data_IF_134604810280
#
_entry.id   IF_134604810280
#
_cell.length_a   1.000
_cell.length_b   1.000
_cell.length_c   1.000
_cell.angle_alpha   90.00
_cell.angle_beta   90.00
_cell.angle_gamma   90.00
#
_symmetry.space_group_name_H-M   'P 1'
#
loop_
_entity.id
_entity.type
_entity.pdbx_description
1 polymer ?
#
# COMPACT_ATOMS: atom_id res chain seq x y z
N UNK A 1 -15.61 11.46 2.97
CA UNK A 1 -15.58 10.98 2.47
C UNK A 1 -15.32 9.75 1.82
N UNK A 2 -15.24 8.00 2.11
CA UNK A 2 -14.73 6.99 2.17
C UNK A 2 -15.26 5.74 2.04
N UNK A 3 -14.29 4.28 1.75
CA UNK A 3 -15.27 3.16 2.09
C UNK A 3 -14.91 2.56 3.43
N UNK A 4 -16.07 2.80 4.16
CA UNK A 4 -16.04 2.35 5.36
C UNK A 4 -16.71 0.98 5.82
N UNK A 5 -17.17 0.16 4.91
CA UNK A 5 -18.17 -1.39 5.01
C UNK A 5 -16.98 -2.45 4.31
N UNK A 6 -16.13 -2.28 4.23
CA UNK A 6 -15.32 -3.27 3.69
C UNK A 6 -13.72 -3.26 3.76
N UNK A 7 -13.08 -4.63 3.93
CA UNK A 7 -12.13 -4.92 4.20
C UNK A 7 -10.90 -4.51 3.25
N UNK A 8 -10.64 -3.32 3.44
CA UNK A 8 -9.42 -2.64 2.46
C UNK A 8 -8.50 -1.53 3.51
N UNK A 9 -7.82 -1.07 2.99
CA UNK A 9 -6.54 -0.30 3.95
C UNK A 9 -7.06 0.93 3.69
N UNK A 10 -8.05 1.76 3.13
CA UNK A 10 -8.60 2.84 2.77
C UNK A 10 -9.51 2.79 4.06
N UNK A 11 -10.56 1.90 3.93
CA UNK A 11 -11.55 1.45 5.31
C UNK A 11 -10.41 1.41 6.64
N UNK A 12 -9.74 1.21 6.90
CA UNK A 12 -9.24 0.93 8.28
C UNK A 12 -8.45 2.59 8.62
N UNK A 13 -7.91 2.69 7.88
CA UNK A 13 -7.44 4.40 7.78
C UNK A 13 -8.68 5.33 7.90
N UNK A 14 -9.55 5.36 7.71
CA UNK A 14 -10.82 5.94 7.97
C UNK A 14 -11.28 5.62 9.19
N UNK A 15 -11.62 4.73 9.74
CA UNK A 15 -11.76 4.17 11.06
C UNK A 15 -10.67 5.16 12.20
N UNK A 16 -9.14 5.03 11.62
CA UNK A 16 -8.31 5.77 12.62
C UNK A 16 -8.53 6.62 12.54
N UNK A 17 -8.39 7.28 11.49
CA UNK A 17 -8.89 9.27 11.32
C UNK A 17 -10.16 9.15 12.22
N UNK A 18 -11.31 8.88 11.80
CA UNK A 18 -12.12 9.42 13.38
C UNK A 18 -12.27 9.07 14.66
N UNK A 19 -11.40 7.67 14.58
CA UNK A 19 -11.02 8.03 15.80
C UNK A 19 -10.25 9.37 16.56
N UNK A 20 -9.03 9.55 15.84
CA UNK A 20 -8.05 10.81 16.60
C UNK A 20 -8.25 11.83 15.98
N UNK A 21 -9.70 12.16 15.09
CA UNK A 21 -10.15 13.10 14.69
C UNK A 21 -11.39 13.84 15.38
N UNK A 22 -11.95 12.85 16.36
CA UNK A 22 -13.44 12.98 17.05
C UNK A 22 -13.28 14.12 18.02
N UNK A 23 -12.62 14.71 18.64
CA UNK A 23 -11.98 15.89 19.91
C UNK A 23 -12.67 16.89 18.77
N UNK A 24 -11.67 17.18 17.67
CA UNK A 24 -11.38 18.36 16.86
C UNK A 24 -12.62 18.43 15.15
N UNK A 25 -13.24 17.56 15.20
CA UNK A 25 -15.05 17.69 14.75
C UNK A 25 -15.85 16.34 14.97
N UNK A 26 -17.20 17.14 14.65
CA UNK A 26 -18.20 16.47 14.65
C UNK A 26 -18.26 15.70 13.09
N UNK A 27 -17.92 14.39 12.53
CA UNK A 27 -17.69 13.88 11.63
C UNK A 27 -18.52 12.98 11.78
N UNK A 28 -19.01 13.01 10.27
CA UNK A 28 -20.28 12.28 9.53
C UNK A 28 -19.38 11.62 8.08
N UNK A 29 -19.21 10.19 8.23
CA UNK A 29 -18.36 9.45 7.20
C UNK A 29 -19.35 9.30 5.95
N UNK A 30 -19.61 9.36 4.63
CA UNK A 30 -20.41 9.29 3.75
C UNK A 30 -19.68 7.87 3.12
N UNK A 31 -20.29 6.84 2.91
CA UNK A 31 -19.67 5.37 2.49
C UNK A 31 -19.92 5.55 1.13
N UNK A 32 -18.72 5.29 0.29
CA UNK A 32 -18.35 5.29 -1.40
C UNK A 32 -18.98 3.56 -1.71
N UNK A 33 -20.43 3.43 -1.90
CA UNK A 33 -20.50 1.89 -1.99
C UNK A 33 -19.96 1.27 -3.04
N UNK A 34 -18.77 0.48 -3.01
CA UNK A 34 -18.13 -0.05 -3.87
C UNK A 34 -18.40 -1.28 -4.65
N UNK A 35 -19.76 -1.59 -4.50
CA UNK A 35 -20.63 -2.42 -5.13
C UNK A 35 -21.41 -1.68 -6.27
N UNK A 36 -21.81 -0.87 -6.31
CA UNK A 36 -22.34 0.09 -7.12
C UNK A 36 -21.70 0.83 -8.34
N UNK A 37 -19.99 1.45 -7.37
CA UNK A 37 -19.93 2.44 -7.88
C UNK A 37 -18.58 1.39 -9.02
N UNK A 38 -18.03 0.24 -8.34
CA UNK A 38 -17.27 -0.69 -9.33
C UNK A 38 -18.06 -1.53 -10.78
N UNK A 39 -19.19 -1.71 -10.15
CA UNK A 39 -20.05 -2.84 -11.36
C UNK A 39 -19.73 -2.43 -12.66
N UNK A 40 -19.47 -3.76 -13.47
CA UNK A 40 -19.22 -3.55 -15.06
C UNK A 40 -20.95 -2.93 -15.58
N UNK A 41 -21.89 -3.62 -14.99
CA UNK A 41 -22.90 -3.77 -15.49
C UNK A 41 -23.92 -1.92 -15.79
N UNK A 42 -24.30 -1.51 -16.89
CA UNK A 42 -24.38 -0.32 -16.88
C UNK A 42 -25.72 0.02 -15.92
N UNK A 43 -26.37 -0.51 -16.06
CA UNK A 43 -28.16 -0.10 -15.22
C UNK A 43 -27.16 -0.02 -13.64
N UNK A 44 -26.51 -0.54 -13.31
CA UNK A 44 -25.92 -0.56 -11.89
C UNK A 44 -24.87 0.77 -11.76
N UNK A 45 -23.84 0.61 -12.50
CA UNK A 45 -23.50 2.19 -12.60
C UNK A 45 -24.48 3.53 -12.78
N UNK A 46 -25.00 3.27 -13.05
CA UNK A 46 -26.06 4.43 -13.27
C UNK A 46 -26.67 4.54 -11.83
N UNK A 47 -27.00 3.36 -10.76
CA UNK A 47 -27.35 3.83 -9.26
C UNK A 47 -26.39 4.43 -8.71
N UNK A 48 -24.94 3.93 -9.31
CA UNK A 48 -23.66 4.35 -8.47
C UNK A 48 -23.51 6.23 -8.59
N UNK A 49 -23.81 5.99 -9.61
CA UNK A 49 -24.17 7.99 -10.17
C UNK A 49 -24.84 8.68 -9.26
N UNK A 50 -26.29 7.92 -9.49
CA UNK A 50 -27.47 8.83 -8.46
C UNK A 50 -27.31 8.27 -7.16
N UNK A 51 -26.39 7.52 -6.26
CA UNK A 51 -25.83 7.38 -4.95
C UNK A 51 -24.61 8.84 -4.83
N UNK A 52 -23.95 8.85 -5.97
CA UNK A 52 -22.89 10.01 -5.37
C UNK A 52 -23.88 11.16 -5.72
N UNK A 53 -24.86 11.39 -6.33
CA UNK A 53 -25.17 12.67 -6.42
C UNK A 53 -26.05 12.99 -5.29
N UNK A 54 -26.47 11.99 -4.64
CA UNK A 54 -27.37 11.83 -3.34
C UNK A 54 -26.16 12.40 -2.33
N UNK A 55 -24.60 11.67 -2.21
CA UNK A 55 -24.12 12.32 -1.23
C UNK A 55 -23.42 13.44 -1.38
N UNK A 56 -23.27 14.29 -2.95
CA UNK A 56 -23.42 15.16 -3.65
C UNK A 56 -24.50 16.57 -2.75
N UNK A 57 -25.39 16.19 -2.34
CA UNK A 57 -26.57 16.95 -1.76
C UNK A 57 -26.83 17.05 -0.80
N UNK A 58 -26.19 15.85 -0.25
CA UNK A 58 -25.94 15.94 1.32
C UNK A 58 -24.77 16.36 1.88
N UNK A 59 -23.38 16.74 1.28
CA UNK A 59 -22.62 16.94 1.83
C UNK A 59 -22.25 18.55 1.77
N UNK A 60 -23.07 19.74 1.03
CA UNK A 60 -23.28 20.52 1.29
C UNK A 60 -23.90 21.72 2.43
N UNK A 61 -24.30 20.80 3.19
CA UNK A 61 -24.66 21.58 4.44
C UNK A 61 -23.63 21.57 5.43
N UNK A 62 -22.28 20.67 5.32
CA UNK A 62 -21.26 20.82 6.07
C UNK A 62 -19.97 21.78 5.72
N UNK A 63 -19.31 22.02 7.24
CA UNK A 63 -18.59 23.24 7.18
C UNK A 63 -17.32 22.87 6.38
N UNK A 64 -16.74 21.60 6.00
CA UNK A 64 -15.61 21.21 5.13
C UNK A 64 -15.83 20.00 4.96
N UNK A 65 -15.13 19.26 3.53
CA UNK A 65 -15.58 18.05 3.86
C UNK A 65 -14.32 17.49 2.96
N UNK A 66 -13.62 16.19 3.72
CA UNK A 66 -12.50 15.66 3.30
C UNK A 66 -13.17 14.45 2.74
N UNK A 67 -12.04 14.37 1.54
CA UNK A 67 -12.34 13.21 -0.01
C UNK A 67 -11.08 12.36 0.06
N UNK A 68 -11.13 10.97 1.27
CA UNK A 68 -10.18 10.42 0.69
C UNK A 68 -9.89 9.59 -0.65
N UNK A 69 -8.98 9.91 -1.08
CA UNK A 69 -8.79 9.81 -2.59
C UNK A 69 -8.41 9.03 -2.50
N UNK A 70 -8.90 7.58 -3.03
CA UNK A 70 -8.36 6.82 -4.20
C UNK A 70 -8.91 6.16 -5.04
N UNK A 71 -8.72 6.36 -6.26
CA UNK A 71 -8.99 6.36 -7.31
C UNK A 71 -9.85 5.16 -7.83
N UNK A 72 -9.61 4.19 -7.31
CA UNK A 72 -10.72 3.12 -7.64
C UNK A 72 -11.95 2.95 -6.36
N UNK A 73 -11.99 3.65 -5.66
CA UNK A 73 -13.00 3.76 -4.88
C UNK A 73 -14.30 4.48 -5.32
N UNK A 74 -13.84 5.33 -6.30
CA UNK A 74 -14.65 6.05 -7.35
C UNK A 74 -15.47 5.13 -8.43
N UNK A 75 -14.67 3.89 -8.62
CA UNK A 75 -15.13 3.24 -9.90
C UNK A 75 -14.27 2.57 -10.94
N UNK A 76 -14.45 1.46 -11.41
CA UNK A 76 -13.74 0.79 -12.83
C UNK A 76 -13.21 1.25 -13.56
N UNK A 77 -13.80 2.64 -14.46
CA UNK A 77 -13.67 3.17 -15.59
C UNK A 77 -13.35 4.70 -15.31
N UNK A 78 -11.91 4.92 -15.65
CA UNK A 78 -11.40 6.76 -15.49
C UNK A 78 -12.26 7.47 -15.85
N UNK A 79 -13.09 7.22 -17.11
CA UNK A 79 -14.23 8.60 -17.00
C UNK A 79 -15.07 8.39 -15.94
N UNK A 80 -15.55 7.58 -15.43
CA UNK A 80 -16.53 7.78 -14.48
C UNK A 80 -16.47 7.57 -12.81
N UNK A 81 -14.48 7.85 -12.61
CA UNK A 81 -13.84 8.41 -11.91
C UNK A 81 -14.33 9.40 -11.69
N UNK A 82 -13.49 10.19 -12.95
CA UNK A 82 -13.62 11.49 -13.21
C UNK A 82 -14.52 12.16 -13.03
N UNK A 83 -15.52 11.82 -13.55
CA UNK A 83 -16.97 12.35 -13.40
C UNK A 83 -17.39 12.95 -11.99
N UNK A 84 -17.31 11.67 -11.45
CA UNK A 84 -17.88 11.75 -10.12
C UNK A 84 -16.96 12.68 -9.22
N UNK A 85 -16.06 12.27 -9.21
CA UNK A 85 -14.29 13.65 -8.48
C UNK A 85 -14.83 14.89 -9.07
N UNK A 86 -15.22 15.09 -9.52
CA UNK A 86 -15.47 16.47 -10.27
C UNK A 86 -17.23 17.18 -9.50
N UNK A 87 -17.96 16.13 -9.53
CA UNK A 87 -19.07 16.69 -8.71
C UNK A 87 -19.44 16.53 -7.45
N UNK A 88 -18.51 15.38 -6.67
CA UNK A 88 -18.13 15.56 -5.01
C UNK A 88 -17.48 16.98 -4.77
N UNK A 89 -15.81 17.27 -5.76
CA UNK A 89 -15.73 18.61 -5.46
C UNK A 89 -15.80 20.22 -5.65
N UNK A 90 -17.20 20.20 -6.67
CA UNK A 90 -18.22 20.58 -6.72
C UNK A 90 -19.00 21.14 -5.19
N UNK A 91 -19.70 19.70 -5.06
CA UNK A 91 -20.63 19.81 -4.15
C UNK A 91 -20.02 21.09 -2.62
N UNK A 92 -18.61 20.06 -2.64
CA UNK A 92 -18.23 20.42 -0.84
C UNK A 92 -17.93 22.39 -0.89
N UNK A 93 -18.43 22.41 0.28
CA UNK A 93 -18.31 23.87 0.93
C UNK A 93 -17.17 24.45 0.67
N UNK A 94 -16.51 23.78 1.73
CA UNK A 94 -14.84 23.93 1.70
C UNK A 94 -14.32 22.47 1.67
N UNK A 95 -12.99 22.28 0.59
CA UNK A 95 -12.85 20.82 0.35
C UNK A 95 -11.08 20.85 0.86
N UNK A 96 -11.35 19.40 1.57
CA UNK A 96 -9.75 18.46 2.09
C UNK A 96 -9.61 17.32 0.81
N UNK A 97 -8.34 17.37 0.59
CA UNK A 97 -8.42 16.05 -0.39
C UNK A 97 -6.86 15.09 0.04
N UNK A 98 -7.09 13.99 0.42
CA UNK A 98 -6.15 13.23 0.53
C UNK A 98 -5.51 12.39 -0.29
N UNK A 99 -4.97 12.13 -1.01
CA UNK A 99 -4.22 11.72 -1.95
C UNK A 99 -3.39 10.23 -1.34
N UNK A 100 -4.07 8.82 -1.41
CA UNK A 100 -3.73 7.93 -1.18
C UNK A 100 -2.73 7.14 -2.16
N UNK A 101 -2.81 7.75 -3.49
CA UNK A 101 -1.72 7.55 -4.58
C UNK A 101 -1.99 8.82 -5.09
N UNK A 102 -1.03 9.13 -5.77
CA UNK A 102 -0.70 10.43 -6.47
C UNK A 102 0.01 9.62 -8.26
N UNK A 103 -1.01 10.02 -9.01
CA UNK A 103 -0.83 9.66 -10.54
C UNK A 103 0.09 10.45 -11.27
N UNK A 104 1.20 10.42 -10.94
CA UNK A 104 1.85 11.01 -12.20
C UNK A 104 1.58 11.48 -13.51
N UNK A 105 1.43 12.76 -14.90
CA UNK A 105 1.24 12.35 -15.82
C UNK A 105 1.97 11.46 -16.54
N UNK A 106 1.19 10.79 -17.65
CA UNK A 106 1.78 9.58 -18.26
C UNK A 106 2.17 10.91 -19.72
N UNK A 107 3.23 9.76 -19.95
CA UNK A 107 4.08 9.85 -20.95
C UNK A 107 3.57 9.08 -21.85
N UNK A 108 3.19 9.66 -23.41
CA UNK A 108 2.71 9.34 -24.94
C UNK A 108 4.02 8.57 -25.45
N UNK A 109 3.89 7.32 -25.38
CA UNK A 109 4.98 6.22 -26.25
C UNK A 109 4.62 6.70 -27.72
N UNK A 110 5.19 7.76 -28.43
CA UNK A 110 4.50 8.05 -29.95
C UNK A 110 5.12 7.03 -31.11
N UNK A 111 6.69 6.57 -30.65
CA UNK A 111 6.92 5.27 -31.09
C UNK A 111 6.35 4.18 -30.88
N UNK A 112 5.77 3.53 -30.09
CA UNK A 112 5.05 2.69 -30.20
C UNK A 112 3.65 2.52 -30.99
N UNK A 113 3.45 3.53 -30.93
CA UNK A 113 2.20 4.19 -31.14
C UNK A 113 2.04 4.18 -33.07
N UNK A 114 3.22 4.74 -33.31
CA UNK A 114 3.70 5.09 -35.10
C UNK A 114 4.35 3.60 -35.57
N UNK A 115 4.74 3.13 -34.37
CA UNK A 115 5.07 1.27 -35.15
C UNK A 115 3.50 0.54 -35.49
N UNK A 116 2.41 0.80 -34.28
CA UNK A 116 1.61 0.23 -33.93
C UNK A 116 0.84 0.10 -35.31
N UNK A 117 0.49 1.63 -35.88
CA UNK A 117 0.05 2.15 -37.14
C UNK A 117 0.53 1.48 -38.23
N UNK A 118 1.76 1.90 -38.22
CA UNK A 118 2.37 1.63 -40.01
C UNK A 118 2.80 -0.26 -39.82
N UNK A 119 2.38 -1.12 -38.56
CA UNK A 119 2.10 -2.62 -38.80
C UNK A 119 0.47 -2.77 -39.12
N UNK A 120 -0.35 -1.79 -39.22
CA UNK A 120 -1.75 -2.10 -39.30
C UNK A 120 -2.25 -2.37 -37.62
N UNK A 121 -1.49 -2.60 -37.13
CA UNK A 121 -2.31 -2.80 -35.75
C UNK A 121 -3.32 -1.61 -34.77
N UNK A 122 -4.26 -1.64 -35.59
CA UNK A 122 -5.15 -0.31 -35.07
C UNK A 122 -5.42 -0.99 -33.96
N UNK A 123 -5.57 -2.16 -33.09
CA UNK A 123 -6.59 -2.64 -32.32
C UNK A 123 -5.29 -2.35 -30.87
N UNK A 124 -4.12 -2.13 -31.55
CA UNK A 124 -3.08 -1.68 -30.25
C UNK A 124 -3.41 0.10 -30.03
N UNK A 125 -3.24 0.28 -31.33
CA UNK A 125 -2.97 2.10 -31.29
C UNK A 125 -3.90 2.19 -30.52
N UNK A 126 -5.41 1.64 -30.47
CA UNK A 126 -6.58 2.25 -30.05
C UNK A 126 -6.48 1.93 -28.66
N UNK A 127 -6.09 1.16 -28.39
CA UNK A 127 -5.85 0.59 -27.10
C UNK A 127 -4.86 1.67 -26.02
N UNK A 128 -3.46 2.06 -27.19
CA UNK A 128 -2.65 2.62 -26.57
C UNK A 128 -3.23 4.28 -26.04
N UNK A 129 -3.85 4.89 -27.27
CA UNK A 129 -4.67 5.95 -27.28
C UNK A 129 -5.78 6.26 -25.61
N UNK A 130 -6.26 4.68 -25.51
CA UNK A 130 -7.52 5.16 -24.68
C UNK A 130 -6.58 5.01 -23.61
N UNK A 131 -5.26 3.75 -22.90
CA UNK A 131 -5.02 3.89 -22.06
C UNK A 131 -4.51 5.02 -21.52
N UNK A 132 -3.34 5.84 -22.53
CA UNK A 132 -3.05 7.13 -22.17
C UNK A 132 -4.06 8.28 -21.78
N UNK A 133 -5.17 8.46 -22.81
CA UNK A 133 -6.34 8.91 -22.14
C UNK A 133 -7.03 9.01 -21.07
N UNK A 134 -7.21 7.85 -20.73
CA UNK A 134 -7.67 7.73 -18.91
C UNK A 134 -6.60 8.00 -18.32
N UNK A 135 -5.21 7.62 -18.35
CA UNK A 135 -4.14 7.95 -17.26
C UNK A 135 -4.10 9.74 -17.43
N UNK A 136 -3.85 10.00 -17.98
CA UNK A 136 -4.07 12.03 -18.33
C UNK A 136 -5.03 12.28 -17.86
N UNK A 137 -6.65 11.57 -17.71
CA UNK A 137 -7.38 12.20 -17.12
C UNK A 137 -7.77 12.02 -15.90
N UNK A 138 -6.85 10.85 -15.05
CA UNK A 138 -6.74 10.76 -13.55
C UNK A 138 -5.29 11.61 -12.59
N UNK A 139 -4.60 11.94 -13.88
CA UNK A 139 -3.94 12.89 -13.32
C UNK A 139 -3.82 14.12 -13.69
N UNK A 140 -3.42 14.67 -15.00
CA UNK A 140 -3.72 16.01 -15.05
C UNK A 140 -5.12 16.62 -15.09
N UNK A 141 -6.34 15.80 -15.05
CA UNK A 141 -7.84 16.43 -15.33
C UNK A 141 -8.00 16.59 -13.87
N UNK A 142 -7.55 15.75 -12.79
CA UNK A 142 -7.47 15.83 -11.35
C UNK A 142 -6.97 16.82 -11.25
N UNK A 143 -6.01 17.15 -11.31
CA UNK A 143 -5.32 18.49 -11.11
C UNK A 143 -5.93 19.74 -11.55
N UNK A 144 -6.12 19.88 -12.75
CA UNK A 144 -7.01 20.16 -13.66
C UNK A 144 -8.38 21.30 -12.90
N UNK A 145 -8.89 20.26 -12.06
CA UNK A 145 -10.08 20.47 -11.55
C UNK A 145 -9.79 21.05 -10.27
N UNK A 146 -9.23 20.51 -9.27
CA UNK A 146 -8.77 20.97 -8.54
C UNK A 146 -8.19 22.41 -8.15
N UNK A 147 -7.59 22.84 -9.37
CA UNK A 147 -6.83 24.41 -9.35
C UNK A 147 -8.20 25.22 -10.16
N UNK A 148 -9.11 24.64 -10.77
CA UNK A 148 -10.52 25.38 -11.25
C UNK A 148 -11.06 25.78 -9.81
N UNK A 149 -11.51 24.30 -8.91
CA UNK A 149 -12.30 24.86 -8.06
C UNK A 149 -11.56 26.06 -6.82
N UNK A 150 -10.07 25.81 -6.77
CA UNK A 150 -9.60 26.42 -5.72
C UNK A 150 -9.53 27.87 -5.86
N UNK A 151 -10.01 28.35 -6.88
CA UNK A 151 -9.89 29.47 -7.28
C UNK A 151 -11.27 30.27 -6.56
N UNK A 152 -12.50 29.57 -6.38
CA UNK A 152 -14.30 29.80 -5.86
C UNK A 152 -13.97 29.55 -5.00
N UNK A 153 -13.60 28.35 -4.37
CA UNK A 153 -13.22 28.39 -2.52
C UNK A 153 -11.79 27.62 -1.69
N UNK A 154 -11.96 27.48 -0.73
CA UNK A 154 -10.76 27.07 -0.16
C UNK A 154 -10.49 25.47 0.20
N UNK A 155 -9.27 25.18 -0.64
CA UNK A 155 -9.05 23.67 -1.18
C UNK A 155 -7.77 23.61 -0.48
N UNK A 156 -7.32 22.46 -0.08
CA UNK A 156 -6.47 21.97 0.54
C UNK A 156 -6.44 20.43 0.37
N UNK A 157 -5.09 19.54 -0.07
CA UNK A 157 -4.60 18.57 -0.26
C UNK A 157 -3.71 17.88 1.07
N UNK A 158 -3.66 16.68 1.68
CA UNK A 158 -2.83 15.72 2.33
C UNK A 158 -2.32 15.00 1.37
N UNK A 159 -1.03 14.57 1.54
CA UNK A 159 -0.59 13.79 0.65
C UNK A 159 0.66 13.09 1.90
N UNK A 160 1.04 11.88 1.44
CA UNK A 160 1.98 10.78 2.43
C UNK A 160 3.25 10.76 2.29
N UNK A 161 3.59 11.52 1.69
CA UNK A 161 5.22 11.79 1.10
C UNK A 161 5.51 13.00 0.84
N UNK A 162 6.70 13.44 0.86
CA UNK A 162 7.12 14.73 0.33
C UNK A 162 7.54 14.76 -1.29
N UNK A 163 7.72 14.20 -1.54
CA UNK A 163 7.42 13.79 -3.17
C UNK A 163 6.37 14.03 -3.69
N UNK A 164 5.00 14.14 -3.01
CA UNK A 164 3.79 13.96 -3.45
C UNK A 164 3.59 15.34 -3.07
N UNK A 165 4.20 15.83 -2.00
CA UNK A 165 3.52 17.01 -2.18
C UNK A 165 4.35 17.95 -2.75
N UNK A 166 5.23 18.37 -3.39
CA UNK A 166 6.36 18.57 -4.42
C UNK A 166 4.98 18.38 -5.61
N UNK A 167 5.12 17.22 -5.96
CA UNK A 167 3.84 17.10 -7.42
C UNK A 167 2.65 17.77 -7.24
N UNK A 168 1.89 17.77 -5.76
CA UNK A 168 0.74 18.73 -5.93
C UNK A 168 0.89 19.41 -5.62
N UNK A 169 1.94 20.48 -4.99
CA UNK A 169 2.01 21.74 -5.27
C UNK A 169 2.75 22.24 -6.83
N UNK A 170 3.39 22.03 -7.22
CA UNK A 170 4.22 22.51 -8.74
C UNK A 170 3.29 21.73 -10.18
N UNK A 171 3.01 20.42 -9.80
CA UNK A 171 2.53 19.55 -11.22
C UNK A 171 0.72 19.84 -10.81
N UNK A 172 -0.13 19.65 -9.92
CA UNK A 172 -1.52 19.67 -9.55
C UNK A 172 -1.86 21.51 -9.31
N UNK A 173 -0.94 22.47 -9.12
CA UNK A 173 -0.58 23.98 -8.78
C UNK A 173 -1.96 23.64 -7.61
N UNK A 174 -1.81 23.02 -6.47
CA UNK A 174 -2.53 23.52 -5.09
C UNK A 174 -2.10 24.09 -4.34
N UNK A 175 -2.61 25.11 -3.67
CA UNK A 175 -2.01 25.93 -2.82
C UNK A 175 -1.66 25.60 -1.53
N UNK A 176 -2.12 25.21 -0.94
CA UNK A 176 -2.58 24.79 0.27
C UNK A 176 -2.38 22.96 0.39
N UNK A 177 -0.95 22.41 0.70
CA UNK A 177 -0.63 20.92 0.68
C UNK A 177 0.51 21.04 2.13
N UNK A 178 -0.49 19.79 2.45
CA UNK A 178 -0.36 19.02 3.80
C UNK A 178 0.70 17.69 3.75
N UNK A 179 1.89 17.06 4.11
CA UNK A 179 2.27 16.00 4.42
C UNK A 179 2.47 15.49 5.83
N UNK A 180 2.23 14.16 6.00
CA UNK A 180 1.93 13.76 6.67
C UNK A 180 2.81 11.92 6.72
N UNK A 181 3.09 10.92 6.79
CA UNK A 181 3.08 9.86 6.38
C UNK A 181 1.69 9.21 7.43
N UNK A 182 1.18 7.63 6.50
CA UNK A 182 0.00 7.30 7.42
C UNK A 182 0.26 6.92 9.20
N UNK A 183 -0.53 7.37 9.75
CA UNK A 183 -0.93 6.85 11.54
C UNK A 183 -2.15 6.23 11.64
N UNK A 184 -1.62 5.57 12.40
CA UNK A 184 -3.32 4.55 12.40
C UNK A 184 -3.37 4.49 14.01
N UNK A 185 -2.28 4.05 14.97
CA UNK A 185 -2.53 3.65 16.34
C UNK A 185 -1.75 4.85 17.36
N UNK A 186 -2.73 4.72 18.42
CA UNK A 186 -2.46 5.94 19.44
C UNK A 186 -1.12 4.77 20.42
N UNK A 187 -0.68 5.36 21.63
CA UNK A 187 0.27 5.49 22.33
C UNK A 187 -1.02 4.15 23.41
N UNK A 188 -1.74 4.30 24.07
CA UNK A 188 -2.66 3.36 24.61
C UNK A 188 -3.04 1.83 23.75
N UNK A 189 -3.48 2.29 22.45
CA UNK A 189 -3.87 1.35 21.28
C UNK A 189 -2.46 0.18 21.47
N UNK A 190 -1.60 1.03 20.91
CA UNK A 190 -0.29 -0.19 21.22
C UNK A 190 0.20 -0.48 22.10
N UNK A 191 0.29 -0.14 23.51
CA UNK A 191 0.39 -0.55 24.45
C UNK A 191 -0.46 -2.36 24.71
N UNK A 192 -1.72 -1.90 24.15
CA UNK A 192 -2.97 -2.98 24.50
C UNK A 192 -2.58 -4.39 23.44
N UNK A 193 -2.01 -3.92 22.19
CA UNK A 193 -1.93 -4.81 21.33
C UNK A 193 -0.68 -5.61 21.87
N UNK A 194 0.14 -4.75 22.50
CA UNK A 194 1.54 -5.39 22.23
C UNK A 194 1.46 -6.12 23.62
N UNK A 195 0.53 -6.05 24.52
CA UNK A 195 0.29 -6.69 26.15
C UNK A 195 -0.12 -8.04 25.57
N UNK A 196 -1.62 -8.16 24.61
CA UNK A 196 -1.87 -9.23 24.18
C UNK A 196 -1.54 -9.87 23.26
N UNK A 197 -0.01 -9.05 22.28
CA UNK A 197 -0.02 -10.59 21.40
C UNK A 197 0.96 -10.87 21.98
N UNK A 198 0.34 -12.79 22.57
CA UNK A 198 0.80 -13.94 22.66
C UNK A 198 0.66 -14.79 21.69
N UNK A 199 2.12 -15.77 21.06
CA UNK A 199 1.92 -17.19 20.04
C UNK A 199 0.55 -18.14 20.42
N UNK A 200 0.18 -18.10 21.52
CA UNK A 200 -0.70 -18.95 21.71
C UNK A 200 -2.33 -18.81 21.50
N UNK A 201 -2.33 -17.18 20.52
CA UNK A 201 -3.04 -16.49 19.82
C UNK A 201 -3.56 -17.34 18.21
N UNK A 202 -2.57 -17.78 17.96
CA UNK A 202 -2.40 -18.61 16.77
C UNK A 202 -2.53 -20.09 16.91
N UNK A 203 -3.57 -20.74 17.18
CA UNK A 203 -3.17 -22.58 16.95
C UNK A 203 -2.29 -22.79 15.59
N UNK A 204 -2.37 -22.15 14.87
CA UNK A 204 -1.19 -23.16 13.83
C UNK A 204 0.42 -22.99 13.87
N UNK A 205 0.67 -22.47 15.30
CA UNK A 205 2.17 -21.81 15.52
C UNK A 205 2.20 -23.20 16.56
N UNK A 206 1.35 -23.92 17.57
CA UNK A 206 1.14 -24.24 18.80
C UNK A 206 2.31 -25.53 18.82
N UNK A 207 2.63 -25.96 17.69
CA UNK A 207 3.54 -27.11 16.96
C UNK A 207 5.12 -26.36 16.86
N UNK A 208 5.20 -25.47 16.66
CA UNK A 208 6.34 -25.07 16.63
C UNK A 208 7.28 -24.58 17.57
N UNK A 209 8.67 -24.52 17.56
CA UNK A 209 9.86 -25.15 18.70
C UNK A 209 9.67 -24.36 19.02
N UNK A 210 10.15 -23.74 20.54
CA UNK A 210 10.20 -22.43 21.16
C UNK A 210 11.40 -21.46 21.01
N UNK A 211 12.29 -21.56 19.93
CA UNK A 211 13.77 -20.84 19.57
C UNK A 211 13.37 -20.69 18.06
N UNK A 212 11.90 -20.92 17.54
CA UNK A 212 11.22 -20.85 16.04
C UNK A 212 11.55 -18.80 15.96
N UNK A 213 12.41 -18.68 15.08
CA UNK A 213 12.27 -17.33 14.64
C UNK A 213 11.48 -16.95 13.42
N UNK A 214 10.00 -15.97 13.85
CA UNK A 214 9.02 -15.75 13.39
C UNK A 214 9.36 -14.51 12.24
N UNK A 215 9.20 -14.81 10.90
CA UNK A 215 9.23 -13.73 9.50
C UNK A 215 8.15 -13.51 9.52
N UNK A 216 7.39 -12.59 9.61
CA UNK A 216 5.87 -11.56 8.81
C UNK A 216 6.03 -10.95 7.71
N UNK A 217 5.38 -11.39 6.73
CA UNK A 217 4.78 -10.25 5.37
C UNK A 217 3.51 -10.13 5.76
N UNK A 218 2.87 -9.52 5.68
CA UNK A 218 1.60 -8.42 5.61
C UNK A 218 1.05 -7.67 4.33
N UNK A 219 -0.28 -8.04 3.95
CA UNK A 219 -1.01 -7.30 3.14
C UNK A 219 -2.25 -8.00 2.45
N UNK A 220 -3.11 -7.99 1.43
CA UNK A 220 -2.98 -8.26 0.37
C UNK A 220 -2.30 -8.59 -0.55
N UNK A 221 -2.77 -10.64 -0.79
CA UNK A 221 -1.49 -11.28 -1.83
C UNK A 221 -1.85 -10.61 -3.17
N UNK A 222 -0.87 -10.23 -3.38
CA UNK A 222 -0.60 -9.77 -4.91
C UNK A 222 0.78 -9.55 -4.90
N UNK A 223 1.32 -9.27 -6.90
CA UNK A 223 2.46 -9.33 -7.14
C UNK A 223 2.95 -8.39 -6.50
N UNK A 224 2.40 -7.14 -6.39
CA UNK A 224 3.88 -6.12 -5.96
C UNK A 224 4.21 -6.63 -4.74
N UNK A 225 3.45 -7.35 -4.06
CA UNK A 225 3.93 -7.94 -2.38
C UNK A 225 5.15 -8.23 -2.47
N UNK A 226 5.47 -8.91 -3.62
CA UNK A 226 6.94 -10.01 -3.43
C UNK A 226 6.91 -10.80 -2.83
N UNK A 227 6.13 -11.11 -1.90
CA UNK A 227 6.21 -12.55 -1.30
C UNK A 227 7.02 -13.66 -1.70
N UNK A 228 6.78 -13.60 -3.15
CA UNK A 228 7.95 -14.90 -3.78
C UNK A 228 9.61 -14.58 -3.09
N UNK A 229 9.71 -13.09 -3.33
CA UNK A 229 10.90 -12.91 -2.74
C UNK A 229 11.45 -13.32 -1.54
N UNK A 230 10.74 -13.20 -0.27
CA UNK A 230 10.74 -13.71 0.94
C UNK A 230 10.42 -15.33 1.01
N UNK A 231 9.67 -15.92 0.01
CA UNK A 231 9.51 -17.59 0.35
C UNK A 231 10.98 -18.10 -0.27
N UNK A 232 11.77 -17.39 -1.21
CA UNK A 232 13.08 -17.55 -1.81
C UNK A 232 13.93 -16.98 -0.86
N UNK A 233 14.34 -16.55 -0.18
CA UNK A 233 15.01 -15.86 1.04
C UNK A 233 15.08 -16.93 1.84
N UNK A 234 13.56 -17.38 2.64
CA UNK A 234 13.65 -18.63 3.44
C UNK A 234 14.51 -20.05 3.40
N UNK A 235 14.97 -20.40 2.12
CA UNK A 235 15.89 -21.35 1.54
C UNK A 235 17.51 -21.18 2.53
N UNK A 236 17.80 -20.32 1.97
CA UNK A 236 19.30 -19.93 3.38
C UNK A 236 19.18 -19.48 4.59
N UNK A 237 17.73 -19.50 5.32
CA UNK A 237 17.90 -19.11 6.63
C UNK A 237 17.67 -20.78 7.38
N UNK A 238 18.67 -20.76 8.65
CA UNK A 238 18.70 -21.69 9.52
C UNK A 238 16.70 -22.46 9.39
N UNK A 239 16.81 -23.91 9.83
CA UNK A 239 15.65 -24.32 10.21
C UNK A 239 14.51 -24.15 10.48
N UNK A 240 15.02 -23.39 11.69
CA UNK A 240 13.74 -22.54 13.16
C UNK A 240 13.52 -21.21 12.72
N UNK A 241 13.79 -20.82 11.39
CA UNK A 241 12.90 -19.97 10.75
C UNK A 241 12.00 -20.48 9.90
N UNK A 242 11.03 -19.44 10.19
CA UNK A 242 9.57 -19.59 9.53
C UNK A 242 9.05 -18.62 9.26
N UNK A 243 8.08 -18.46 7.87
CA UNK A 243 7.72 -17.28 7.35
C UNK A 243 6.17 -17.64 7.67
N UNK A 244 5.40 -16.48 7.94
CA UNK A 244 4.51 -15.92 8.22
C UNK A 244 3.86 -15.22 7.15
N UNK A 245 2.54 -15.74 6.51
CA UNK A 245 2.34 -14.96 5.26
C UNK A 245 0.63 -14.40 5.72
N UNK A 246 0.79 -12.89 6.32
CA UNK A 246 -0.47 -12.65 6.42
C UNK A 246 -1.82 -12.17 5.81
N UNK A 247 -2.78 -12.40 5.32
CA UNK A 247 -3.37 -11.98 4.16
C UNK A 247 -3.91 -12.93 2.71
N UNK A 248 -5.25 -12.48 2.71
CA UNK A 248 -5.65 -13.45 1.59
C UNK A 248 -5.54 -12.60 -0.06
N UNK A 249 -6.11 -12.95 -0.81
CA UNK A 249 -6.61 -12.53 -2.38
C UNK A 249 -7.70 -11.01 -1.49
N UNK A 250 -7.29 -9.90 -2.51
CA UNK A 250 -8.30 -9.02 -2.36
C UNK A 250 -9.30 -9.16 -2.46
N UNK A 251 -10.58 -9.26 -1.82
CA UNK A 251 -11.97 -8.88 -2.63
C UNK A 251 -12.56 -9.19 -3.39
N UNK A 252 -12.06 -7.89 -4.13
CA UNK A 252 -12.28 -7.59 -5.70
C UNK A 252 -12.11 -8.22 -6.49
N UNK A 253 -10.58 -9.18 -6.20
CA UNK A 253 -9.90 -9.75 -7.21
C UNK A 253 -10.51 -11.41 -7.21
N UNK A 254 -11.62 -11.65 -6.83
CA UNK A 254 -12.09 -12.89 -6.11
C UNK A 254 -12.91 -12.84 -7.34
N UNK A 255 -12.71 -14.10 -8.65
CA UNK A 255 -13.61 -13.89 -9.82
C UNK A 255 -14.57 -15.21 -9.38
N UNK A 256 -15.65 -15.36 -9.75
CA UNK A 256 -16.93 -16.25 -9.58
C UNK A 256 -16.02 -17.78 -10.45
N UNK A 257 -16.54 -18.59 -10.42
CA UNK A 257 -15.73 -20.27 -10.91
C UNK A 257 -14.16 -19.85 -11.88
N UNK A 258 -13.10 -19.15 -10.99
CA UNK A 258 -12.00 -18.98 -11.45
C UNK A 258 -11.44 -20.28 -10.26
N UNK A 259 -10.80 -21.26 -10.30
CA UNK A 259 -10.65 -22.58 -9.29
C UNK A 259 -9.16 -21.90 -8.66
N UNK A 260 -8.27 -21.01 -9.09
CA UNK A 260 -7.15 -20.19 -8.19
C UNK A 260 -7.07 -19.83 -8.54
N UNK A 261 -6.44 -18.35 -7.67
CA UNK A 261 -6.09 -17.13 -8.10
C UNK A 261 -4.46 -17.65 -8.42
N UNK A 262 -3.82 -16.76 -9.76
CA UNK A 262 -2.72 -17.74 -10.60
C UNK A 262 -1.64 -16.89 -9.62
N UNK A 263 -1.72 -15.70 -9.24
CA UNK A 263 -0.09 -15.20 -7.87
C UNK A 263 -0.55 -16.58 -6.99
N UNK A 264 -1.75 -16.83 -5.93
CA UNK A 264 -1.32 -17.62 -5.24
C UNK A 264 -1.01 -18.93 -5.61
N UNK A 265 -1.17 -19.30 -6.95
CA UNK A 265 -0.76 -20.72 -7.26
C UNK A 265 1.02 -20.91 -7.79
N UNK A 266 1.20 -19.69 -7.84
CA UNK A 266 3.14 -19.33 -8.40
C UNK A 266 3.49 -19.27 -6.24
N UNK A 267 3.17 -18.95 -5.56
CA UNK A 267 3.11 -19.19 -4.26
C UNK A 267 2.97 -20.34 -3.95
N UNK A 268 2.61 -21.17 -3.74
CA UNK A 268 2.27 -22.26 -3.53
C UNK A 268 3.05 -23.59 -4.31
N UNK A 269 3.10 -23.00 -5.59
CA UNK A 269 4.30 -24.08 -6.28
C UNK A 269 5.91 -23.75 -5.85
N UNK A 270 6.04 -22.33 -5.50
CA UNK A 270 7.42 -21.99 -4.62
C UNK A 270 7.65 -22.44 -3.40
N UNK A 271 6.55 -22.49 -2.86
CA UNK A 271 6.93 -23.07 -1.36
C UNK A 271 7.03 -24.29 -1.32
N UNK A 272 6.49 -25.72 -1.87
CA UNK A 272 6.44 -27.22 -2.13
C UNK A 272 7.59 -26.92 -3.26
N UNK A 273 7.83 -26.23 -3.78
CA UNK A 273 9.10 -26.51 -4.64
C UNK A 273 8.82 -28.09 -5.97
N UNK A 274 8.03 -27.80 -7.17
CA UNK A 274 7.44 -28.89 -7.59
C UNK A 274 9.11 -29.81 -7.95
N UNK A 275 9.44 -30.85 -7.61
CA UNK A 275 10.34 -31.92 -7.57
C UNK A 275 9.97 -32.64 -9.18
N UNK A 276 9.00 -32.75 -9.47
CA UNK A 276 8.62 -33.17 -10.77
C UNK A 276 9.12 -32.68 -11.81
N UNK A 277 9.58 -31.46 -11.86
CA UNK A 277 10.37 -30.86 -13.09
C UNK A 277 11.50 -31.42 -13.21
N UNK A 278 12.37 -31.70 -12.17
CA UNK A 278 14.17 -32.59 -11.88
C UNK A 278 13.54 -33.69 -12.01
N UNK A 279 12.48 -34.47 -11.54
CA UNK A 279 12.33 -35.90 -12.30
C UNK A 279 11.97 -36.04 -13.30
N UNK A 280 11.58 -35.23 -13.91
CA UNK A 280 11.34 -34.66 -15.84
C UNK A 280 12.59 -34.72 -16.80
N UNK A 281 13.43 -33.62 -15.85
CA UNK A 281 14.58 -33.02 -16.70
C UNK A 281 15.37 -34.84 -16.54
N UNK A 282 15.65 -35.16 -15.21
CA UNK A 282 16.34 -36.46 -15.30
C UNK A 282 15.72 -38.04 -16.00
N UNK A 283 14.53 -37.84 -16.04
CA UNK A 283 13.82 -38.54 -16.76
C UNK A 283 14.05 -38.48 -18.43
N UNK A 284 14.59 -37.17 -19.20
CA UNK A 284 15.13 -36.85 -20.34
C UNK A 284 16.35 -37.10 -20.39
N UNK A 285 16.90 -37.35 -19.48
CA UNK A 285 18.65 -37.55 -19.77
C UNK A 285 18.55 -38.86 -19.70
N UNK A 286 17.55 -40.02 -18.85
CA UNK A 286 17.62 -41.61 -19.34
C UNK A 286 16.92 -41.67 -20.46
N UNK A 287 16.63 -41.32 -21.01
CA UNK A 287 16.22 -41.43 -22.76
C UNK A 287 17.07 -41.49 -23.87
N UNK A 288 18.46 -41.36 -23.49
CA UNK A 288 19.45 -41.37 -25.01
C UNK A 288 20.15 -40.07 -25.01
N UNK A 289 19.57 -38.49 -24.32
CA UNK A 289 19.73 -37.32 -24.51
C UNK A 289 21.56 -37.44 -23.78
N UNK A 290 22.52 -37.04 -24.53
CA UNK A 290 24.09 -36.76 -23.54
C UNK A 290 23.08 -35.63 -22.10
N UNK A 291 23.87 -36.09 -20.77
CA UNK A 291 23.84 -35.59 -20.07
C UNK A 291 23.91 -34.07 -20.03
N UNK A 292 23.78 -33.09 -20.18
CA UNK A 292 24.09 -31.77 -19.39
C UNK A 292 25.20 -31.97 -18.43
N UNK A 293 26.67 -32.27 -19.10
CA UNK A 293 27.06 -32.06 -18.31
C UNK A 293 27.61 -30.29 -17.82
N UNK A 294 27.26 -29.82 -16.99
CA UNK A 294 27.18 -28.66 -15.99
C UNK A 294 28.10 -28.87 -14.98
N UNK A 295 29.70 -28.53 -15.36
CA UNK A 295 30.98 -28.79 -14.57
C UNK A 295 30.94 -27.99 -13.90
N UNK A 296 29.96 -28.01 -12.41
CA UNK A 296 30.12 -27.35 -11.25
C UNK A 296 31.08 -27.39 -10.74
N UNK A 297 32.27 -26.54 -9.60
CA UNK A 297 32.69 -26.98 -8.79
C UNK A 297 31.98 -27.62 -7.48
N UNK A 298 32.85 -28.19 -6.55
CA UNK A 298 32.22 -28.85 -5.37
C UNK A 298 31.05 -27.66 -4.47
N UNK A 299 31.63 -26.64 -4.57
CA UNK A 299 30.66 -25.73 -3.52
C UNK A 299 29.14 -25.53 -4.26
N UNK A 300 29.25 -25.35 -5.66
CA UNK A 300 28.09 -25.16 -6.84
C UNK A 300 27.29 -26.33 -6.67
N UNK A 301 27.73 -27.22 -7.01
CA UNK A 301 27.06 -29.08 -7.18
C UNK A 301 26.44 -29.36 -5.68
N UNK A 302 27.14 -28.41 -4.20
CA UNK A 302 26.64 -29.14 -2.84
C UNK A 302 25.11 -27.98 -2.94
N UNK A 303 25.64 -27.10 -3.48
CA UNK A 303 24.32 -25.72 -3.65
C UNK A 303 23.25 -25.74 -4.40
N UNK A 304 23.45 -26.78 -5.44
CA UNK A 304 22.56 -27.37 -6.29
C UNK A 304 21.95 -28.60 -5.75
N UNK A 305 22.41 -29.70 -5.04
CA UNK A 305 22.33 -30.50 -4.37
C UNK A 305 21.47 -30.51 -3.28
N UNK A 306 21.36 -29.10 -2.61
CA UNK A 306 20.63 -28.82 -1.51
C UNK A 306 18.98 -28.27 -2.05
N UNK A 307 19.09 -28.38 -3.17
CA UNK A 307 17.81 -27.45 -3.90
C UNK A 307 17.59 -28.55 -5.02
N UNK A 308 15.82 -28.40 -5.10
CA UNK A 308 14.74 -27.41 -4.44
C UNK A 308 14.42 -28.33 -2.85
N UNK A 309 14.64 -27.18 -1.99
CA UNK A 309 14.08 -27.85 -0.91
C UNK A 309 12.93 -27.63 -0.18
N UNK A 310 11.93 -28.43 0.02
CA UNK A 310 10.64 -28.30 0.38
C UNK A 310 10.70 -27.26 1.45
N UNK A 311 9.73 -26.50 1.20
CA UNK A 311 9.32 -25.07 2.16
C UNK A 311 7.89 -25.26 3.28
N UNK A 312 7.83 -26.42 2.83
CA UNK A 312 5.73 -26.16 3.11
C UNK A 312 5.73 -26.24 4.73
N UNK A 313 6.86 -27.03 5.44
CA UNK A 313 6.70 -27.12 6.63
C UNK A 313 7.32 -25.63 7.42
N UNK A 314 7.87 -25.05 6.96
CA UNK A 314 8.34 -23.98 7.11
C UNK A 314 7.22 -21.93 6.69
N UNK A 315 6.75 -22.53 6.03
CA UNK A 315 5.72 -21.21 4.93
C UNK A 315 4.36 -21.33 6.09
N UNK A 316 3.70 -20.44 6.68
CA UNK A 316 2.31 -20.56 6.99
C UNK A 316 1.61 -19.36 6.44
N UNK A 317 0.67 -20.04 5.56
CA UNK A 317 -0.31 -18.81 5.24
C UNK A 317 -1.66 -18.57 6.57
N UNK A 318 -1.34 -17.31 6.93
CA UNK A 318 -2.36 -17.36 8.37
C UNK A 318 -4.00 -16.40 7.52
N UNK A 319 -3.85 -16.22 6.41
CA UNK A 319 -5.12 -16.06 5.80
C UNK A 319 -5.72 -14.05 5.65
N UNK A 320 -6.54 -14.53 5.59
CA UNK A 320 -7.32 -12.64 5.66
C UNK A 320 -7.90 -12.49 6.97
N UNK A 321 -6.98 -11.84 8.51
CA UNK A 321 -7.57 -11.73 9.36
C UNK A 321 -8.05 -10.41 10.18
N UNK A 322 -8.72 -10.19 11.16
CA UNK A 322 -9.58 -9.29 11.28
C UNK A 322 -8.32 -8.58 11.99
N UNK A 323 -8.49 -6.94 12.26
CA UNK A 323 -7.56 -6.20 12.14
C UNK A 323 -6.32 -6.04 13.15
N UNK A 324 -7.44 -6.69 14.44
CA UNK A 324 -6.58 -6.76 15.64
C UNK A 324 -5.66 -8.08 15.49
N UNK A 325 -5.83 -9.16 15.32
CA UNK A 325 -5.49 -10.51 15.07
C UNK A 325 -3.95 -10.00 14.17
N UNK A 326 -4.33 -9.20 13.03
CA UNK A 326 -3.34 -8.94 11.89
C UNK A 326 -2.09 -8.12 12.92
N UNK A 327 -2.71 -7.41 13.42
CA UNK A 327 -1.69 -6.16 14.45
C UNK A 327 -0.50 -7.00 15.70
N UNK A 328 -1.72 -8.08 15.98
CA UNK A 328 -0.55 -8.70 16.88
C UNK A 328 0.14 -9.77 16.40
N UNK A 329 -0.44 -10.26 14.98
CA UNK A 329 0.57 -11.07 14.45
C UNK A 329 2.23 -9.95 13.98
N UNK A 330 1.81 -8.76 13.75
CA UNK A 330 3.13 -8.28 13.50
C UNK A 330 4.49 -8.32 14.93
N UNK A 331 3.48 -7.68 16.31
CA UNK A 331 4.09 -7.90 17.16
C UNK A 331 5.10 -9.59 17.85
N UNK A 332 3.89 -10.07 16.97
CA UNK A 332 4.60 -11.86 17.43
C UNK A 332 6.12 -12.32 16.89
N UNK A 333 6.29 -11.38 15.24
CA UNK A 333 7.60 -11.81 14.54
C UNK A 333 8.55 -11.21 15.15
N UNK A 334 9.98 -11.52 15.36
CA UNK A 334 11.10 -10.80 15.14
C UNK A 334 11.47 -10.30 14.16
N UNK A 335 10.59 -10.36 13.15
CA UNK A 335 10.93 -9.77 11.96
C UNK A 335 10.00 -9.00 10.72
N UNK A 336 9.58 -8.12 10.44
CA UNK A 336 8.13 -7.83 9.62
C UNK A 336 8.89 -7.18 8.08
N UNK A 337 8.37 -8.03 7.41
CA UNK A 337 8.94 -7.82 5.54
C UNK A 337 8.80 -7.51 4.98
N UNK A 338 8.78 -6.20 4.13
CA UNK A 338 7.76 -5.54 3.23
C UNK A 338 8.66 -5.88 1.92
N UNK A 339 8.98 -7.02 1.12
CA UNK A 339 9.74 -7.16 -0.16
C UNK A 339 9.00 -6.92 -1.28
N UNK A 340 8.34 -5.36 -1.70
CA UNK A 340 7.75 -5.33 -2.50
C UNK A 340 8.29 -4.89 -3.91
N UNK A 341 7.49 -4.81 -5.03
CA UNK A 341 8.16 -4.08 -6.14
C UNK A 341 7.88 -3.13 -6.16
N UNK A 342 8.31 -2.34 -7.51
CA UNK A 342 8.43 -0.89 -7.88
C UNK A 342 6.66 -0.35 -8.39
N UNK A 343 5.89 -0.03 -8.07
CA UNK A 343 4.69 0.45 -8.63
C UNK A 343 4.40 1.41 -8.58
N UNK A 344 5.13 2.60 -8.02
CA UNK A 344 4.99 4.00 -8.00
C UNK A 344 3.80 4.19 -6.53
N UNK A 345 3.85 3.17 -5.85
CA UNK A 345 2.66 3.76 -4.64
C UNK A 345 3.04 4.87 -3.76
N UNK A 346 2.48 5.23 -3.05
CA UNK A 346 2.55 6.69 -2.66
C UNK A 346 3.03 6.33 -1.29
N UNK A 347 2.17 5.26 -0.54
CA UNK A 347 2.20 4.78 1.01
C UNK A 347 1.62 3.46 1.05
N UNK A 348 2.05 2.75 2.37
CA UNK A 348 1.72 1.79 2.76
C UNK A 348 1.33 1.75 4.20
N UNK A 349 -0.01 1.58 4.29
CA UNK A 349 -0.39 1.30 5.76
C UNK A 349 0.16 -0.03 6.79
N UNK A 350 0.86 -1.19 6.58
CA UNK A 350 1.23 -1.96 7.07
C UNK A 350 2.76 -1.51 7.84
N UNK A 351 2.99 -1.14 6.92
CA UNK A 351 4.39 -0.40 7.32
C UNK A 351 4.89 0.61 8.28
N UNK A 352 3.42 1.58 8.40
CA UNK A 352 3.20 2.48 9.29
C UNK A 352 3.25 1.72 10.21
N UNK A 353 1.82 0.88 10.63
CA UNK A 353 1.41 0.07 11.88
C UNK A 353 2.92 -0.95 12.28
N UNK A 354 3.58 -1.23 11.61
CA UNK A 354 4.47 -1.95 12.31
C UNK A 354 5.53 -1.01 12.61
N UNK A 355 6.37 0.22 12.46
CA UNK A 355 6.78 1.07 13.25
C UNK A 355 5.87 1.31 14.26
N UNK A 356 4.51 1.89 14.43
CA UNK A 356 3.94 2.38 15.29
C UNK A 356 3.91 1.08 16.71
N UNK A 357 4.13 -0.03 16.50
CA UNK A 357 3.80 -1.44 16.86
C UNK A 357 5.36 -1.56 17.24
N UNK A 358 6.56 -1.30 17.16
CA UNK A 358 7.50 -0.98 17.47
C UNK A 358 8.29 -2.12 16.68
N UNK A 359 7.96 -2.89 15.86
CA UNK A 359 8.34 -3.86 14.77
C UNK A 359 10.06 -3.60 14.27
N UNK A 360 10.86 -4.59 14.12
CA UNK A 360 12.29 -5.01 13.34
C UNK A 360 11.71 -5.17 11.80
N UNK A 361 11.79 -3.92 11.59
CA UNK A 361 11.50 -3.49 9.72
C UNK A 361 12.59 -3.50 8.96
N UNK A 362 12.24 -4.90 7.89
CA UNK A 362 12.92 -5.37 6.77
C UNK A 362 12.16 -5.29 5.53
N UNK A 363 12.56 -3.78 4.57
CA UNK A 363 11.79 -3.26 3.43
C UNK A 363 12.41 -3.59 2.21
N UNK A 364 12.21 -3.79 0.82
CA UNK A 364 12.80 -3.75 -0.06
C UNK A 364 13.26 -1.87 -0.74
N UNK A 365 14.42 -1.88 -1.34
CA UNK A 365 14.66 -0.34 -1.58
C UNK A 365 13.54 0.45 -2.62
N UNK A 366 11.93 0.18 -2.29
CA UNK A 366 11.37 0.99 -3.25
C UNK A 366 11.14 2.61 -2.91
N UNK A 367 10.90 3.41 -4.06
CA UNK A 367 10.65 4.83 -3.72
C UNK A 367 9.80 4.92 -2.47
N UNK A 368 8.63 4.38 -2.24
CA UNK A 368 7.87 4.41 -1.05
C UNK A 368 8.37 4.48 0.01
N UNK A 369 9.48 3.31 0.17
CA UNK A 369 10.21 2.97 1.72
C UNK A 369 10.81 4.25 2.22
N UNK A 370 11.83 4.07 0.72
CA UNK A 370 12.69 5.36 1.26
C UNK A 370 12.00 6.60 1.41
N UNK A 371 11.06 6.88 0.95
CA UNK A 371 10.19 8.18 1.60
C UNK A 371 9.90 7.94 2.66
N UNK A 372 9.14 7.08 3.24
CA UNK A 372 8.83 6.88 4.11
C UNK A 372 10.44 6.51 5.64
N UNK A 373 10.86 6.80 5.06
CA UNK A 373 12.28 6.34 5.61
C UNK A 373 12.71 7.91 5.81
N UNK A 374 12.40 8.88 5.45
CA UNK A 374 13.15 9.95 5.21
C UNK A 374 12.01 10.94 6.86
N UNK A 375 11.03 10.10 7.16
CA UNK A 375 10.16 10.81 8.22
C UNK A 375 10.63 10.04 9.36
N UNK A 376 11.26 8.93 9.11
CA UNK A 376 11.05 7.78 10.42
C UNK A 376 12.82 7.44 10.14
N UNK A 377 13.73 8.36 10.46
CA UNK A 377 15.06 7.21 10.03
C UNK A 377 15.17 6.55 11.50
N UNK A 378 16.25 5.87 10.63
CA UNK A 378 16.44 4.79 11.39
C UNK A 378 15.87 3.48 12.05
N UNK A 379 14.54 3.63 11.26
CA UNK A 379 13.56 2.76 11.35
C UNK A 379 13.13 1.58 10.55
N UNK A 380 13.91 1.89 9.31
CA UNK A 380 14.10 0.56 8.11
C UNK A 380 15.39 0.03 8.05
N UNK A 381 15.31 -1.28 8.20
CA UNK A 381 16.74 -1.35 6.88
C UNK A 381 16.28 -2.12 5.63
N UNK A 382 16.93 -2.09 4.49
CA UNK A 382 16.83 -1.96 3.09
C UNK A 382 17.57 -3.16 2.65
N UNK A 383 17.01 -4.02 1.73
CA UNK A 383 17.70 -4.97 0.43
C UNK A 383 16.91 -3.94 -0.54
N UNK A 384 18.09 -4.72 -1.84
CA UNK A 384 17.43 -4.28 -3.01
C UNK A 384 16.15 -4.99 -3.43
N UNK A 385 15.41 -4.61 -4.35
CA UNK A 385 14.29 -4.87 -5.03
C UNK A 385 14.47 -6.26 -5.30
N UNK A 386 14.04 -7.80 -4.82
CA UNK A 386 14.26 -8.89 -5.59
C UNK A 386 15.08 -9.70 -5.02
N UNK A 387 16.06 -9.05 -4.24
CA UNK A 387 17.17 -9.84 -4.45
C UNK A 387 17.27 -10.28 -2.98
N UNK A 388 16.93 -11.58 -3.21
CA UNK A 388 16.29 -12.85 -1.67
C UNK A 388 17.87 -13.01 -0.74
N UNK A 389 18.59 -12.67 -1.38
CA UNK A 389 19.84 -13.13 -1.11
C UNK A 389 20.50 -12.25 0.32
N UNK A 390 19.93 -11.00 -0.34
CA UNK A 390 20.38 -9.68 0.56
C UNK A 390 19.01 -9.89 1.69
N UNK A 391 18.08 -10.01 1.58
CA UNK A 391 17.01 -10.34 2.55
C UNK A 391 17.78 -11.07 3.47
N UNK A 392 17.59 -12.35 3.21
CA UNK A 392 18.40 -13.14 4.13
C UNK A 392 19.56 -13.02 4.80
N UNK A 393 20.44 -12.00 4.27
CA UNK A 393 21.51 -11.78 5.15
C UNK A 393 21.43 -10.79 5.94
N UNK A 394 20.34 -9.65 5.67
CA UNK A 394 19.32 -9.03 6.49
C UNK A 394 18.95 -9.40 7.94
N UNK A 395 18.52 -10.85 7.38
CA UNK A 395 17.63 -11.28 8.54
C UNK A 395 18.38 -12.03 9.22
N UNK A 396 19.57 -12.63 9.17
CA UNK A 396 20.49 -13.36 10.01
C UNK A 396 21.56 -12.06 10.42
N UNK A 397 21.34 -11.20 10.42
CA UNK A 397 21.90 -10.12 11.00
C UNK A 397 21.57 -9.59 11.86
N UNK A 398 22.63 -8.75 13.27
CA UNK A 398 21.82 -8.30 14.08
C UNK A 398 20.75 -7.61 13.51
N UNK A 399 19.53 -7.10 14.27
CA UNK A 399 18.74 -5.59 14.03
C UNK A 399 19.87 -4.34 13.84
N UNK A 400 19.97 -4.05 12.97
CA UNK A 400 20.43 -2.49 12.83
C UNK A 400 20.22 -1.45 13.76
N UNK A 401 18.59 -1.85 14.14
CA UNK A 401 18.30 -0.79 15.06
C UNK A 401 17.64 -1.07 15.93
N UNK A 402 17.87 -0.19 17.08
CA UNK A 402 16.92 -1.00 18.20
C UNK A 402 15.05 -0.70 18.22
N UNK A 403 14.51 -1.99 18.60
CA UNK A 403 13.43 -1.62 19.03
C UNK A 403 12.90 -0.34 19.36
N UNK A 404 11.76 0.47 19.42
CA UNK A 404 11.93 1.58 19.33
C UNK A 404 11.20 1.75 20.67
N UNK A 405 11.49 2.86 21.69
CA UNK A 405 10.47 2.97 22.69
C UNK A 405 10.05 4.26 22.69
N UNK A 406 8.53 4.10 22.67
CA UNK A 406 7.61 5.21 22.43
C UNK A 406 7.20 5.72 20.69
N UNK A 407 6.22 6.04 20.66
CA UNK A 407 5.59 6.53 19.68
C UNK A 407 6.82 7.31 19.15
N UNK A 408 6.50 7.45 17.48
CA UNK A 408 7.03 7.98 16.02
C UNK A 408 6.97 9.28 16.19
N UNK A 409 7.82 10.25 15.99
CA UNK A 409 7.67 11.88 15.82
C UNK A 409 6.73 12.27 14.41
N UNK A 410 6.43 11.42 14.12
CA UNK A 410 5.21 11.73 13.44
C UNK A 410 3.93 10.25 13.48
N UNK A 411 3.32 10.51 14.29
CA UNK A 411 2.30 9.79 15.28
C UNK A 411 0.68 10.44 15.13
N UNK A 412 -0.12 9.81 15.47
CA UNK A 412 -1.69 10.28 15.43
C UNK A 412 -1.47 11.82 16.08
N UNK A 413 -1.17 11.99 17.25
CA UNK A 413 -1.77 13.68 17.20
C UNK A 413 -0.98 14.30 16.15
N UNK A 414 0.11 14.21 15.47
CA UNK A 414 0.71 14.94 14.32
C UNK A 414 -0.19 14.87 13.00
N UNK A 415 -0.63 13.83 12.88
CA UNK A 415 -1.71 13.76 12.26
C UNK A 415 -2.88 14.28 12.24
N UNK A 416 -3.53 14.30 13.12
CA UNK A 416 -4.58 14.91 13.82
C UNK A 416 -4.39 16.76 13.96
N UNK A 417 -3.00 17.41 13.86
CA UNK A 417 -2.74 18.68 13.80
C UNK A 417 -3.24 18.88 12.07
N UNK A 418 -2.49 18.01 11.16
CA UNK A 418 -2.10 18.53 9.59
C UNK A 418 -3.90 18.43 9.34
N UNK A 419 -4.38 17.17 9.76
CA UNK A 419 -6.03 17.63 9.01
C UNK A 419 -6.63 18.59 9.90
N UNK A 420 -6.43 18.76 10.96
CA UNK A 420 -6.72 20.08 11.61
C UNK A 420 -6.52 21.77 10.96
N UNK A 421 -5.27 21.71 10.35
CA UNK A 421 -4.84 22.68 9.64
C UNK A 421 -5.30 22.72 8.07
N UNK A 422 -5.37 21.22 7.50
CA UNK A 422 -6.15 20.89 6.81
C UNK A 422 -7.30 21.64 5.94
N UNK A 423 -8.36 21.12 7.00
CA UNK A 423 -9.61 21.25 6.59
C UNK A 423 -9.94 22.45 7.31
N UNK A 424 -9.45 23.16 8.21
CA UNK A 424 -9.46 24.79 8.73
C UNK A 424 -9.21 25.74 7.91
N UNK A 425 -8.60 25.34 6.43
CA UNK A 425 -8.20 26.38 5.55
C UNK A 425 -9.49 27.17 4.94
N UNK A 426 -9.24 28.84 5.30
CA UNK A 426 -10.46 29.88 5.11
C UNK A 426 -11.56 29.83 6.04
N UNK A 427 -10.88 29.47 7.22
CA UNK A 427 -12.04 29.61 8.51
C UNK A 427 -11.51 30.47 9.20
N UNK A 428 -12.05 31.12 10.35
CA UNK A 428 -11.36 31.79 11.54
C UNK A 428 -10.90 30.55 12.84
N UNK A 429 -10.23 29.93 12.71
CA UNK A 429 -9.92 29.14 13.84
C UNK A 429 -9.98 29.95 15.06
N UNK A 430 -10.71 29.13 15.90
CA UNK A 430 -10.36 29.87 17.55
C UNK A 430 -9.19 29.68 17.99
N UNK A 431 -9.22 30.48 18.92
CA UNK A 431 -7.56 31.19 19.14
C UNK A 431 -7.00 30.08 20.02
N UNK A 432 -7.47 28.89 20.29
CA UNK A 432 -7.25 28.14 21.05
C UNK A 432 -6.55 26.80 20.39
N UNK A 433 -7.08 26.92 18.84
CA UNK A 433 -6.19 25.97 18.01
C UNK A 433 -5.16 26.56 16.96
N UNK A 434 -4.56 27.33 17.26
CA UNK A 434 -3.43 28.26 17.16
C UNK A 434 -2.40 27.69 17.72
N UNK A 435 -1.96 26.54 16.64
CA UNK A 435 -0.76 25.86 16.91
C UNK A 435 0.17 25.76 18.14
N UNK A 436 0.23 24.46 19.16
CA UNK A 436 1.88 24.43 19.64
C UNK A 436 3.44 24.59 19.26
N UNK A 437 4.12 25.36 19.21
CA UNK A 437 4.89 25.75 18.53
C UNK A 437 6.17 25.01 17.65
N UNK A 438 5.36 23.58 17.74
CA UNK A 438 6.20 22.56 17.14
C UNK A 438 5.98 22.81 15.35
N UNK A 439 5.49 23.79 14.62
CA UNK A 439 5.87 23.95 13.11
C UNK A 439 6.60 24.90 12.93
N UNK A 440 7.44 25.05 13.30
CA UNK A 440 9.16 25.71 13.44
C UNK A 440 10.02 25.08 12.02
N UNK A 441 9.79 24.12 11.24
CA UNK A 441 10.56 23.24 10.40
C UNK A 441 10.14 23.28 8.93
N UNK A 442 9.01 23.83 8.74
CA UNK A 442 9.24 24.17 7.29
C UNK A 442 8.73 25.39 6.63
N UNK A 443 9.52 26.58 6.91
CA UNK A 443 9.42 27.47 5.79
C UNK A 443 10.63 27.85 5.65
N UNK A 444 10.13 27.08 3.99
CA UNK A 444 10.99 26.84 3.55
C UNK A 444 12.76 28.24 3.23
N UNK A 445 13.34 28.21 2.92
CA UNK A 445 14.22 28.58 2.10
C UNK A 445 14.21 29.46 1.33
N UNK A 446 13.98 31.21 1.36
CA UNK A 446 13.59 31.77 -0.09
C UNK A 446 14.82 31.02 -1.11
N UNK A 447 14.31 31.30 -1.86
CA UNK A 447 15.33 30.84 -3.35
C UNK A 447 15.43 32.25 -3.73
N UNK A 448 17.05 33.43 -3.42
CA UNK A 448 16.95 34.49 -3.32
C UNK A 448 17.27 34.44 -5.40
N UNK A 449 16.87 35.39 -6.34
CA UNK A 449 17.00 34.86 -7.79
C UNK A 449 18.10 34.47 -8.59
#
# INVERSE_FOLDING_TARGET
MSTSSKLCGIAAYTTALRRQLNDAFDITVFDLNQYLLRNPHRRVRKLGDRHVKEICRAIRRFDCVNLQLEYGTLGRHGSDIFRRFCWLTEAAPRLSVTFHTLLTPPAFDSLAFTRALATFNFKAAIRMRNDHHRAHLLSVGIGRQLRRVQTRKPVSAIVHNRRDMFDTRYLYGIRHVFDHPLSYLSAPEVETIRGDAVRDRFPMLDDLPDDAVLIGVFGFLNEYKGVETAIEALQYLPENHHLLVFGGVHPQEIAPRQPRHPYITSLFDRAYMDTTLYDRMSGIATRGAPPLVVNADQGLSELLGAHPRDLSARIHFMGALAESEFLRGMVICDAVVFPYLEVGQSSSGPISQALELGCRIVASRTHNFLEFAEYHKNAVEFFDIGNHLELAERLLARPQFRAREGLPAFNVETNEATYVLANGIGAELPAAARAPSLLKVTRGVPVED
#
